data_IF_752996474660
#
_entry.id   IF_752996474660
#
_cell.length_a   1.000
_cell.length_b   1.000
_cell.length_c   1.000
_cell.angle_alpha   90.00
_cell.angle_beta   90.00
_cell.angle_gamma   90.00
#
_symmetry.space_group_name_H-M   'P 1'
#
loop_
_entity.id
_entity.type
_entity.pdbx_description
1 polymer ?
#
# COMPACT_ATOMS: atom_id res chain seq x y z
N UNK A 1 -1.36 -4.37 -7.92
CA UNK A 1 -1.50 -3.19 -8.29
C UNK A 1 -0.48 -2.70 -8.63
N UNK A 2 -0.24 -1.92 -9.61
CA UNK A 2 1.27 -0.95 -9.77
C UNK A 2 1.03 0.42 -9.87
N UNK A 3 1.81 0.81 -8.97
CA UNK A 3 1.78 2.28 -8.26
C UNK A 3 0.38 3.23 -9.05
N UNK A 4 -0.84 2.34 -8.49
CA UNK A 4 -2.40 2.75 -8.39
C UNK A 4 -2.28 4.46 -7.97
N UNK A 5 -1.24 4.73 -7.19
CA UNK A 5 -1.20 6.80 -6.82
C UNK A 5 -0.80 7.60 -7.52
N UNK A 6 -0.25 7.01 -8.04
CA UNK A 6 0.28 8.12 -9.36
C UNK A 6 -0.14 9.50 -9.82
N UNK A 7 -1.49 8.91 -10.44
CA UNK A 7 -1.77 10.22 -10.90
C UNK A 7 -3.28 10.46 -10.42
N UNK A 8 -3.43 10.21 -8.57
CA UNK A 8 -4.63 9.74 -8.38
C UNK A 8 -4.72 10.97 -6.85
N UNK A 9 -5.39 12.01 -6.89
CA UNK A 9 -5.47 12.73 -5.59
C UNK A 9 -5.63 12.27 -4.31
N UNK A 10 -5.30 13.03 -3.50
CA UNK A 10 -5.59 12.79 -1.87
C UNK A 10 -6.83 12.05 -1.67
N UNK A 11 -8.06 12.81 -2.57
CA UNK A 11 -9.14 12.87 -2.04
C UNK A 11 -10.09 11.33 -2.76
N UNK A 12 -9.43 11.02 -3.90
CA UNK A 12 -9.97 9.45 -4.70
C UNK A 12 -9.03 8.57 -4.03
N UNK A 13 -7.82 8.92 -3.36
CA UNK A 13 -7.02 7.85 -2.54
C UNK A 13 -7.76 7.11 -1.27
N UNK A 14 -8.44 8.16 -0.51
CA UNK A 14 -9.58 8.24 0.23
C UNK A 14 -10.41 7.29 -0.35
N UNK A 15 -11.19 7.42 -1.22
CA UNK A 15 -12.09 6.66 -2.13
C UNK A 15 -12.12 5.48 -2.09
N UNK A 16 -10.79 5.08 -3.07
CA UNK A 16 -10.32 3.78 -3.37
C UNK A 16 -10.54 3.06 -1.88
N UNK A 17 -9.66 3.54 -0.93
CA UNK A 17 -8.55 2.62 0.35
C UNK A 17 -10.45 2.42 0.67
N UNK A 18 -11.08 3.12 0.99
CA UNK A 18 -12.57 2.95 1.37
C UNK A 18 -13.03 1.86 0.36
N UNK A 19 -13.32 2.05 -0.78
CA UNK A 19 -13.78 0.48 -1.66
C UNK A 19 -13.18 -0.30 -1.63
N UNK A 20 -11.80 -0.70 -1.07
CA UNK A 20 -11.03 -1.71 -1.44
C UNK A 20 -11.69 -2.70 -0.05
N UNK A 21 -11.39 -1.81 1.26
CA UNK A 21 -11.77 -2.32 2.44
C UNK A 21 -12.94 -3.00 2.59
N UNK A 22 -13.76 -2.31 1.82
CA UNK A 22 -15.66 -2.89 2.05
C UNK A 22 -15.50 -4.09 1.02
N UNK A 23 -15.12 -3.91 -0.61
CA UNK A 23 -15.29 -5.26 -1.35
C UNK A 23 -15.26 -6.80 -0.75
N UNK A 24 -14.15 -6.25 0.63
CA UNK A 24 -13.72 -8.12 0.83
C UNK A 24 -12.83 -8.80 -0.10
N UNK A 25 -12.12 -8.10 -0.56
CA UNK A 25 -10.94 -8.45 -2.01
C UNK A 25 -10.03 -9.07 -1.21
N UNK A 26 -10.19 -10.08 -0.59
CA UNK A 26 -9.05 -11.42 0.02
C UNK A 26 -7.44 -10.56 0.09
N UNK A 27 -6.80 -11.07 -0.37
CA UNK A 27 -5.17 -10.25 -0.27
C UNK A 27 -5.03 -9.27 -1.51
N UNK A 28 -4.59 -8.37 -0.94
CA UNK A 28 -4.24 -7.21 -2.09
C UNK A 28 -2.64 -6.79 -2.53
N UNK A 29 -1.92 -6.67 -3.12
CA UNK A 29 -0.36 -6.41 -3.24
C UNK A 29 -0.31 -5.00 -4.19
N UNK A 30 -0.35 -3.90 -2.90
CA UNK A 30 -0.04 -2.57 -3.55
C UNK A 30 1.66 -2.03 -3.69
N UNK A 31 1.70 -1.31 -5.03
CA UNK A 31 3.37 -1.07 -4.48
C UNK A 31 3.27 0.12 -5.01
N UNK A 32 4.02 1.40 -4.70
CA UNK A 32 3.50 2.27 -5.06
C UNK A 32 5.06 3.52 -4.46
N UNK A 33 5.50 4.21 -5.02
CA UNK A 33 6.91 5.41 -4.67
C UNK A 33 6.19 6.47 -3.73
N UNK A 34 4.64 7.02 -3.54
CA UNK A 34 4.56 7.82 -2.70
C UNK A 34 4.09 7.46 -1.35
N UNK A 35 5.06 7.60 -0.39
CA UNK A 35 5.19 6.97 0.83
C UNK A 35 3.55 7.75 2.08
N UNK A 36 3.74 9.00 1.82
CA UNK A 36 2.59 9.54 2.49
C UNK A 36 1.48 9.14 1.92
N UNK A 37 1.05 8.72 0.54
CA UNK A 37 -0.37 7.73 0.02
C UNK A 37 -0.11 6.48 0.97
N UNK A 38 0.68 5.92 0.88
CA UNK A 38 1.18 4.44 1.14
C UNK A 38 0.57 4.52 2.64
N UNK A 39 1.46 5.72 3.52
CA UNK A 39 0.74 5.31 5.16
C UNK A 39 -0.93 5.81 5.43
N UNK A 40 -1.33 6.39 4.16
CA UNK A 40 -2.89 6.46 4.45
C UNK A 40 -3.64 5.61 4.48
N UNK A 41 -3.46 4.53 3.06
CA UNK A 41 -3.55 3.94 2.73
C UNK A 41 -3.71 2.12 3.94
N UNK A 42 -2.73 2.20 4.51
CA UNK A 42 -2.15 1.49 5.52
C UNK A 42 -2.81 1.81 7.37
N UNK A 43 -3.33 2.96 7.54
CA UNK A 43 -4.06 3.66 8.09
C UNK A 43 -5.22 3.26 8.07
N UNK A 44 -6.49 3.38 6.74
CA UNK A 44 -7.47 3.00 6.67
C UNK A 44 -7.68 1.61 6.87
N UNK A 45 -6.78 0.27 6.30
CA UNK A 45 -7.00 -1.06 6.05
C UNK A 45 -6.46 -1.40 7.74
N UNK A 46 -5.98 -0.90 8.11
CA UNK A 46 -5.90 -0.86 9.79
C UNK A 46 -7.21 -0.61 10.55
N UNK A 47 -8.08 0.84 10.23
CA UNK A 47 -9.46 1.04 11.17
C UNK A 47 -10.09 0.35 10.35
N UNK A 48 -10.42 -0.42 9.18
CA UNK A 48 -10.98 -1.55 8.57
C UNK A 48 -11.35 -2.73 9.31
N UNK A 49 -9.97 -2.63 10.23
CA UNK A 49 -9.98 -4.19 11.31
C UNK A 49 -8.89 -5.12 10.21
N UNK A 50 -8.66 -4.65 9.02
CA UNK A 50 -7.48 -5.77 7.93
C UNK A 50 -5.72 -5.68 8.61
N UNK A 51 -5.43 -7.03 8.16
CA UNK A 51 -4.29 -7.09 8.23
C UNK A 51 -3.07 -6.67 7.26
N UNK A 52 -2.32 -5.35 7.82
CA UNK A 52 -1.85 -4.54 6.40
C UNK A 52 -0.03 -4.70 6.93
N UNK A 53 0.65 -5.40 5.97
CA UNK A 53 1.72 -5.89 5.71
C UNK A 53 3.09 -5.01 4.80
N UNK A 54 3.87 -3.89 5.06
CA UNK A 54 4.61 -3.10 4.72
C UNK A 54 5.76 -4.12 4.69
N UNK A 55 6.60 -3.49 3.03
CA UNK A 55 7.98 -3.90 2.59
C UNK A 55 8.51 -3.06 1.97
N UNK A 56 9.78 -2.34 2.26
CA UNK A 56 10.31 -2.11 1.54
C UNK A 56 11.23 -2.48 0.53
N UNK A 57 10.93 -2.20 -0.76
CA UNK A 57 11.48 -3.24 -1.68
C UNK A 57 13.51 -2.97 -1.73
N UNK A 58 13.30 -1.50 -1.24
CA UNK A 58 14.92 -1.34 -1.64
C UNK A 58 15.71 -1.75 -0.63
N UNK A 59 15.31 -2.12 0.61
CA UNK A 59 16.23 -2.67 1.98
C UNK A 59 16.14 -3.72 1.47
N UNK A 60 14.88 -4.79 1.18
CA UNK A 60 14.65 -5.89 0.82
C UNK A 60 15.98 -6.32 -0.43
N UNK A 61 15.97 -5.28 -1.44
CA UNK A 61 17.18 -5.63 -2.90
C UNK A 61 18.53 -5.77 -1.97
N UNK A 62 18.79 -4.69 -1.15
CA UNK A 62 19.98 -4.46 -0.19
C UNK A 62 20.30 -5.52 0.39
N UNK A 63 19.69 -5.88 0.80
CA UNK A 63 19.95 -7.08 2.05
C UNK A 63 20.13 -7.93 1.17
N UNK A 64 19.23 -8.56 -0.11
CA UNK A 64 20.08 -9.83 -0.99
C UNK A 64 21.57 -9.29 -1.46
N UNK A 65 21.63 -7.77 -1.55
CA UNK A 65 23.59 -7.59 -2.36
C UNK A 65 24.47 -8.08 -1.58
N UNK A 66 24.18 -7.41 -0.18
CA UNK A 66 25.10 -7.73 0.91
C UNK A 66 25.10 -8.95 1.76
N UNK A 67 24.32 -10.16 1.64
CA UNK A 67 24.39 -11.72 1.93
C UNK A 67 25.17 -12.31 1.03
N UNK A 68 25.84 -11.92 -0.28
CA UNK A 68 26.51 -12.54 -1.36
C UNK A 68 27.97 -11.94 -0.97
#
# INVERSE_FOLDING_TARGET
>A
IDDPLQTIDDISAISLADLLTQQGIGQIVLSTHEEAKAALLRYKFKHAGMSVREQNMQALYMKTVTEE
#
